data_IF_985934211586
#
_entry.id   IF_985934211586
#
_cell.length_a   1.000
_cell.length_b   1.000
_cell.length_c   1.000
_cell.angle_alpha   90.00
_cell.angle_beta   90.00
_cell.angle_gamma   90.00
#
_symmetry.space_group_name_H-M   'P 1'
#
loop_
_entity.id
_entity.type
_entity.pdbx_description
1 polymer ?
#
# COMPACT_ATOMS: atom_id res chain seq x y z
N UNK A 1 21.04 -18.55 15.81
CA UNK A 1 20.58 -19.12 14.85
C UNK A 1 20.42 -17.96 13.65
N UNK A 2 20.53 -18.47 12.29
CA UNK A 2 20.51 -17.71 10.78
C UNK A 2 18.84 -17.70 10.47
N UNK A 3 18.40 -16.47 10.38
CA UNK A 3 17.26 -16.17 10.31
C UNK A 3 17.08 -17.07 8.62
N UNK A 4 16.15 -17.58 8.66
CA UNK A 4 15.56 -18.04 7.35
C UNK A 4 15.56 -16.99 5.80
N UNK A 5 16.37 -17.58 4.61
CA UNK A 5 15.99 -16.47 4.16
C UNK A 5 15.67 -17.33 2.56
N UNK A 6 14.12 -16.49 2.21
CA UNK A 6 13.63 -16.69 1.03
C UNK A 6 13.89 -15.94 0.00
N UNK A 7 13.65 -16.29 -1.21
CA UNK A 7 14.00 -15.36 -2.52
C UNK A 7 12.27 -15.50 -3.33
N UNK A 8 12.34 -14.44 -3.67
CA UNK A 8 11.21 -14.27 -4.82
C UNK A 8 11.78 -13.63 -5.78
N UNK A 9 10.86 -14.34 -7.09
CA UNK A 9 11.13 -12.99 -8.12
C UNK A 9 10.26 -12.14 -8.02
N UNK A 10 10.45 -10.88 -8.13
CA UNK A 10 10.23 -9.67 -8.45
C UNK A 10 10.27 -8.82 -10.36
N UNK A 11 8.97 -8.12 -10.89
CA UNK A 11 9.04 -7.29 -11.60
C UNK A 11 9.43 -5.90 -11.24
N UNK A 12 10.62 -5.36 -11.58
CA UNK A 12 10.27 -3.82 -11.21
C UNK A 12 9.39 -3.14 -12.52
N UNK A 13 8.94 -2.23 -11.34
CA UNK A 13 7.37 -1.76 -12.17
C UNK A 13 7.73 0.02 -11.75
N UNK A 14 8.19 0.79 -12.58
CA UNK A 14 7.87 2.48 -12.20
C UNK A 14 6.62 2.72 -12.08
N UNK A 15 5.85 1.74 -12.79
CA UNK A 15 3.97 2.68 -12.80
C UNK A 15 3.73 2.00 -10.90
N UNK A 16 4.44 0.90 -10.44
CA UNK A 16 4.10 1.03 -8.95
C UNK A 16 4.66 1.83 -8.20
N UNK A 17 3.61 2.62 -7.32
CA UNK A 17 4.24 3.45 -6.41
C UNK A 17 4.74 3.07 -5.11
N UNK A 18 4.64 1.72 -4.61
CA UNK A 18 5.12 1.33 -3.81
C UNK A 18 6.92 0.48 -3.49
N UNK A 19 7.49 0.54 -2.79
CA UNK A 19 8.72 -0.03 -2.21
C UNK A 19 8.78 -1.78 -2.70
N UNK A 20 7.56 -2.20 -2.12
CA UNK A 20 7.74 -3.97 -2.28
C UNK A 20 5.73 -4.12 -2.50
N UNK A 21 4.96 -4.61 -3.66
CA UNK A 21 3.88 -5.01 -3.47
C UNK A 21 3.94 -6.27 -3.75
N UNK A 22 3.51 -7.58 -2.74
CA UNK A 22 3.80 -8.74 -2.72
C UNK A 22 1.76 -9.21 -3.54
N UNK A 23 2.26 -10.31 -4.17
CA UNK A 23 0.90 -11.23 -4.54
C UNK A 23 0.49 -12.40 -3.40
N UNK A 24 -0.28 -12.57 -3.56
CA UNK A 24 -0.70 -13.72 -2.51
C UNK A 24 -0.35 -14.96 -2.40
N UNK A 25 0.08 -15.58 -3.82
CA UNK A 25 1.04 -16.61 -4.10
C UNK A 25 2.13 -16.97 -3.34
N UNK A 26 2.70 -16.15 -3.28
CA UNK A 26 4.41 -15.60 -3.08
C UNK A 26 4.05 -15.46 -1.59
N UNK A 27 3.24 -14.63 -0.95
CA UNK A 27 2.99 -14.70 0.24
C UNK A 27 3.34 -15.67 1.00
N UNK A 28 1.85 -16.89 0.48
CA UNK A 28 1.44 -17.45 1.07
C UNK A 28 2.67 -18.83 1.07
N UNK A 29 3.82 -18.84 -0.30
CA UNK A 29 4.98 -19.27 -0.14
C UNK A 29 5.80 -19.32 0.46
N UNK A 30 6.37 -18.22 0.91
CA UNK A 30 7.65 -17.69 1.81
C UNK A 30 7.26 -17.47 2.94
N UNK A 31 5.63 -17.34 3.92
CA UNK A 31 5.49 -16.92 5.01
C UNK A 31 5.53 -17.91 6.21
N UNK A 32 5.71 -19.50 5.67
CA UNK A 32 6.15 -20.33 6.63
C UNK A 32 7.62 -20.18 7.39
N UNK A 33 8.47 -19.50 6.11
CA UNK A 33 10.33 -20.10 5.70
C UNK A 33 10.43 -18.67 6.35
N UNK A 34 9.46 -17.52 6.28
CA UNK A 34 10.40 -15.76 6.13
C UNK A 34 9.37 -15.35 7.46
N UNK A 35 10.91 -14.42 8.49
CA UNK A 35 9.99 -13.69 9.68
C UNK A 35 9.22 -12.98 8.93
N UNK A 36 8.23 -13.00 8.79
CA UNK A 36 6.72 -11.68 8.09
C UNK A 36 5.95 -11.94 9.45
N UNK A 37 5.17 -10.93 9.40
CA UNK A 37 4.13 -10.94 10.44
C UNK A 37 3.48 -10.58 9.60
N UNK A 38 2.01 -10.77 9.82
CA UNK A 38 0.46 -10.62 9.36
C UNK A 38 0.08 -9.38 10.50
N UNK A 39 -0.05 -8.26 10.59
CA UNK A 39 -0.16 -7.21 11.13
C UNK A 39 -1.92 -6.48 10.87
N UNK A 40 -2.19 -7.01 9.85
CA UNK A 40 -3.79 -6.34 9.20
C UNK A 40 -4.22 -7.05 8.46
N UNK A 41 -5.57 -7.69 8.80
CA UNK A 41 -6.16 -7.95 7.24
C UNK A 41 -7.27 -6.58 6.80
N UNK A 42 -7.53 -6.70 5.57
CA UNK A 42 -8.01 -6.05 5.14
C UNK A 42 -9.32 -6.71 3.78
N UNK A 43 -10.43 -5.88 3.41
CA UNK A 43 -11.32 -6.15 2.37
C UNK A 43 -11.68 -5.15 1.36
N UNK A 44 -11.48 -5.01 0.63
CA UNK A 44 -11.38 -3.94 -0.20
C UNK A 44 -11.14 -3.70 -2.24
N UNK A 45 -11.01 -3.13 -2.36
CA UNK A 45 -10.91 -2.69 -3.53
C UNK A 45 -9.33 -3.01 -4.01
N UNK A 46 -9.10 -3.89 -5.23
CA UNK A 46 -7.66 -3.92 -5.12
C UNK A 46 -7.25 -2.90 -5.65
N UNK A 47 -5.76 -2.89 -6.04
CA UNK A 47 -4.69 -1.58 -7.04
C UNK A 47 -5.45 -1.38 -8.21
N UNK A 48 -5.04 -0.23 -8.46
CA UNK A 48 -5.68 0.21 -10.18
C UNK A 48 -4.63 0.21 -11.01
N UNK A 49 -4.32 -0.54 -12.22
CA UNK A 49 -4.01 -1.33 -13.38
C UNK A 49 -4.35 -0.66 -14.56
N UNK A 50 -3.48 -1.33 -15.61
CA UNK A 50 -3.61 -0.62 -17.08
C UNK A 50 -5.01 -1.02 -17.24
N UNK A 51 -5.72 -1.96 -16.90
CA UNK A 51 -6.84 -2.57 -17.18
C UNK A 51 -8.14 -2.15 -16.51
N UNK A 52 -7.65 -1.18 -15.24
CA UNK A 52 -8.55 -0.15 -14.30
C UNK A 52 -8.82 -1.10 -12.70
N UNK A 53 -9.86 -0.79 -12.21
CA UNK A 53 -9.97 -1.28 -10.62
C UNK A 53 -9.83 -2.77 -10.56
N UNK A 54 -8.83 -3.36 -9.76
CA UNK A 54 -8.94 -4.43 -9.66
C UNK A 54 -10.03 -4.81 -8.60
N UNK A 55 -11.22 -6.19 -8.69
CA UNK A 55 -12.11 -6.62 -7.84
C UNK A 55 -11.73 -6.28 -6.45
N UNK A 56 -12.98 -6.38 -5.99
CA UNK A 56 -12.69 -6.38 -4.52
C UNK A 56 -12.61 -7.79 -3.74
N UNK A 57 -11.01 -7.85 -2.96
CA UNK A 57 -10.88 -8.69 -2.12
C UNK A 57 -10.21 -8.73 -1.16
N UNK A 58 -10.39 -9.69 -0.16
CA UNK A 58 -8.78 -9.56 0.89
C UNK A 58 -8.19 -9.82 0.34
N UNK A 59 -7.21 -8.85 1.82
CA UNK A 59 -5.75 -8.84 1.24
C UNK A 59 -4.82 -8.70 2.67
N UNK A 60 -3.89 -8.67 2.76
CA UNK A 60 -2.65 -8.31 3.78
C UNK A 60 -2.55 -7.29 3.96
N UNK A 61 -1.84 -6.83 5.21
CA UNK A 61 -0.59 -5.83 5.65
C UNK A 61 0.44 -6.72 6.18
N UNK A 62 1.57 -6.91 5.73
CA UNK A 62 2.44 -7.83 6.14
C UNK A 62 3.76 -6.77 6.52
N UNK A 63 4.30 -6.96 8.17
CA UNK A 63 5.64 -6.29 8.40
C UNK A 63 6.49 -7.48 8.07
N UNK A 64 7.47 -7.29 6.87
CA UNK A 64 8.89 -8.13 6.70
C UNK A 64 9.85 -7.04 7.44
N UNK A 65 10.71 -7.59 8.67
CA UNK A 65 11.57 -7.17 9.29
C UNK A 65 13.11 -6.90 8.22
N UNK A 66 13.56 -7.63 7.22
CA UNK A 66 14.40 -7.32 6.52
C UNK A 66 13.77 -7.89 4.87
N UNK A 67 13.70 -6.86 4.07
CA UNK A 67 13.39 -7.41 2.64
C UNK A 67 15.45 -6.62 2.15
N UNK A 68 15.91 -7.87 1.13
CA UNK A 68 17.19 -7.47 0.60
C UNK A 68 17.25 -7.58 -1.15
N UNK A 69 17.73 -6.36 -1.69
CA UNK A 69 17.91 -6.47 -3.05
C UNK A 69 18.85 -5.90 -3.43
N UNK A 70 19.70 -7.37 -3.64
CA UNK A 70 21.37 -7.32 -4.29
C UNK A 70 22.14 -7.48 -2.28
N UNK A 71 22.86 -6.34 -2.04
CA UNK A 71 23.67 -6.48 -1.31
C UNK A 71 22.95 -5.23 -0.30
N UNK A 72 21.88 -4.85 -0.90
CA UNK A 72 20.77 -3.46 -0.08
C UNK A 72 20.02 -3.83 0.73
N UNK A 73 19.81 -3.76 2.17
CA UNK A 73 18.99 -3.62 2.90
C UNK A 73 17.74 -2.91 3.58
N UNK A 74 16.36 -3.25 3.74
CA UNK A 74 15.41 -2.52 3.92
C UNK A 74 15.04 -3.20 5.05
N UNK A 75 14.84 -2.21 6.03
CA UNK A 75 14.42 -2.94 7.68
C UNK A 75 12.64 -2.26 7.76
N UNK A 76 12.13 -3.01 8.53
CA UNK A 76 10.54 -2.92 8.89
C UNK A 76 10.31 -2.01 7.82
N UNK A 77 10.05 -2.97 7.01
CA UNK A 77 8.82 -2.31 5.65
C UNK A 77 7.67 -2.91 6.04
N UNK A 78 6.55 -2.60 6.01
CA UNK A 78 5.35 -2.70 5.83
C UNK A 78 4.76 -2.65 4.85
N UNK A 79 4.47 -3.96 3.94
CA UNK A 79 3.48 -3.70 2.60
C UNK A 79 2.10 -4.38 3.09
N UNK A 80 1.48 -4.51 1.71
CA UNK A 80 0.42 -5.24 1.37
C UNK A 80 0.43 -6.47 0.72
N UNK A 81 -0.44 -7.26 0.31
CA UNK A 81 -0.50 -8.23 -1.03
C UNK A 81 -1.52 -7.72 -1.41
N UNK A 82 -1.68 -8.27 -2.74
CA UNK A 82 -2.46 -7.80 -4.04
C UNK A 82 -2.27 -9.07 -4.96
N UNK A 83 -3.33 -8.66 -5.77
CA UNK A 83 -4.08 -9.79 -6.60
C UNK A 83 -3.46 -9.58 -8.33
N UNK A 84 -1.95 -9.06 -8.04
CA UNK A 84 -1.19 -9.17 -9.56
C UNK A 84 -1.00 -10.24 -9.93
N UNK A 85 -0.50 -10.49 -10.84
CA UNK A 85 0.28 -11.54 -11.54
C UNK A 85 1.70 -11.76 -10.89
N UNK A 86 2.26 -10.35 -10.63
CA UNK A 86 4.12 -10.97 -10.25
C UNK A 86 3.59 -10.29 -8.89
N UNK A 87 4.57 -10.34 -8.12
CA UNK A 87 5.27 -9.27 -7.07
C UNK A 87 6.04 -7.99 -7.67
N UNK A 88 5.69 -7.02 -7.59
CA UNK A 88 6.69 -5.69 -8.32
C UNK A 88 7.08 -5.26 -6.86
N UNK A 89 8.49 -4.64 -7.50
CA UNK A 89 9.39 -3.79 -6.54
C UNK A 89 9.21 -2.57 -7.77
N UNK A 90 8.76 -1.87 -6.57
CA UNK A 90 8.07 -0.33 -7.30
C UNK A 90 8.99 0.78 -7.49
N UNK A 91 8.46 1.90 -8.17
CA UNK A 91 9.01 2.89 -7.86
C UNK A 91 10.28 3.72 -7.17
N UNK A 92 9.47 3.87 -5.85
CA UNK A 92 9.87 4.08 -4.48
C UNK A 92 11.75 3.30 -3.83
N UNK A 93 11.67 2.33 -4.57
CA UNK A 93 13.21 2.07 -4.83
C UNK A 93 14.43 3.32 -5.22
N UNK A 94 13.90 4.15 -6.30
CA UNK A 94 14.32 5.18 -6.66
C UNK A 94 14.82 6.19 -5.72
N UNK A 95 14.38 6.32 -4.56
CA UNK A 95 14.50 6.93 -3.55
C UNK A 95 15.97 7.01 -2.59
N UNK A 96 16.36 5.25 -3.25
CA UNK A 96 17.57 4.87 -1.92
C UNK A 96 18.34 4.41 -3.20
N UNK A 97 18.52 4.52 -4.42
CA UNK A 97 19.84 4.10 -5.46
C UNK A 97 19.36 4.38 -6.75
N UNK A 98 20.33 4.38 -7.25
CA UNK A 98 20.39 4.22 -9.07
C UNK A 98 19.95 2.43 -9.11
N UNK A 99 19.04 2.70 -10.29
CA UNK A 99 18.49 1.38 -11.04
C UNK A 99 19.56 1.64 -12.63
N UNK A 100 19.55 0.54 -13.15
CA UNK A 100 20.39 0.78 -14.45
C UNK A 100 19.95 -0.72 -14.98
N UNK A 101 19.30 -0.64 -16.00
CA UNK A 101 18.48 -1.96 -17.16
C UNK A 101 19.19 -2.09 -18.30
N UNK A 102 20.17 -3.23 -18.56
CA UNK A 102 20.78 -3.70 -19.57
C UNK A 102 20.30 -4.86 -20.21
N UNK A 103 18.95 -4.10 -21.37
CA UNK A 103 18.54 -5.08 -21.61
C UNK A 103 19.29 -5.72 -22.77
N UNK A 104 20.09 -5.61 -23.88
CA UNK A 104 20.86 -6.97 -24.21
C UNK A 104 21.29 -7.51 -23.62
N UNK A 105 21.81 -7.76 -22.58
CA UNK A 105 22.68 -8.51 -21.55
C UNK A 105 21.39 -9.43 -20.22
N UNK A 106 20.10 -8.93 -20.57
CA UNK A 106 18.94 -8.85 -19.82
C UNK A 106 19.20 -8.80 -18.15
N UNK A 107 20.10 -7.90 -17.81
CA UNK A 107 20.68 -7.55 -16.45
C UNK A 107 19.93 -5.99 -15.49
N UNK A 108 19.71 -6.70 -14.18
CA UNK A 108 19.40 -5.68 -13.60
C UNK A 108 20.18 -5.04 -12.48
N UNK A 109 20.56 -3.92 -12.00
CA UNK A 109 21.72 -3.04 -11.60
C UNK A 109 21.02 -2.61 -10.52
N UNK A 110 21.42 -2.36 -9.12
CA UNK A 110 21.07 -1.69 -8.38
C UNK A 110 21.86 -0.79 -7.37
N UNK A 111 22.23 0.36 -7.71
CA UNK A 111 23.14 0.69 -6.82
C UNK A 111 22.59 1.88 -5.58
N UNK A 112 22.66 1.19 -4.72
CA UNK A 112 21.95 1.80 -3.31
C UNK A 112 23.07 3.15 -3.03
N UNK A 113 22.06 3.85 -2.74
CA UNK A 113 23.04 5.41 -1.73
C UNK A 113 23.80 5.15 -0.73
N UNK A 114 23.07 4.35 0.02
CA UNK A 114 23.45 3.27 1.58
C UNK A 114 23.18 2.10 1.37
N UNK A 115 24.09 1.21 2.46
CA UNK A 115 23.61 -0.22 2.02
C UNK A 115 22.80 -0.78 2.83
N UNK A 116 22.13 0.12 4.18
CA UNK A 116 21.27 -0.22 4.95
C UNK A 116 20.39 0.85 5.13
N UNK A 117 18.64 0.49 5.56
CA UNK A 117 18.04 1.72 5.05
C UNK A 117 16.71 1.67 6.09
N UNK A 118 16.49 2.13 6.82
CA UNK A 118 15.11 1.69 7.84
C UNK A 118 13.83 2.54 7.24
N UNK A 119 12.93 1.83 7.01
CA UNK A 119 11.95 2.32 6.57
C UNK A 119 10.45 2.64 7.30
N UNK A 120 10.44 2.19 7.89
CA UNK A 120 9.07 2.27 9.31
C UNK A 120 8.50 3.29 8.45
N UNK A 121 7.61 2.12 7.37
CA UNK A 121 6.51 3.33 6.72
C UNK A 121 4.98 2.65 7.52
N UNK A 122 3.88 4.31 7.44
CA UNK A 122 2.93 3.94 8.53
C UNK A 122 1.74 3.90 7.28
N UNK A 123 0.65 2.89 8.01
CA UNK A 123 -0.09 2.96 7.04
C UNK A 123 -1.70 3.45 7.69
N UNK A 124 -2.49 3.69 6.58
CA UNK A 124 -3.80 4.16 7.20
C UNK A 124 -4.52 2.89 7.70
N UNK A 125 -5.60 3.45 8.73
CA UNK A 125 -6.19 2.52 9.04
C UNK A 125 -7.41 2.33 7.98
N UNK A 126 -7.72 3.01 6.59
CA UNK A 126 -8.47 2.23 6.06
C UNK A 126 -8.30 3.00 4.81
N UNK A 127 -8.37 2.61 3.37
CA UNK A 127 -7.86 3.36 2.40
C UNK A 127 -8.95 4.32 1.87
N UNK A 128 -9.00 5.23 1.11
CA UNK A 128 -9.89 6.08 0.26
C UNK A 128 -9.66 6.33 -1.13
N UNK A 129 -10.50 6.20 -1.89
CA UNK A 129 -10.72 6.25 -3.47
C UNK A 129 -11.34 7.52 -3.90
N UNK A 130 -11.14 8.25 -4.92
CA UNK A 130 -12.46 8.98 -5.77
C UNK A 130 -12.84 8.49 -6.73
N UNK A 131 -14.09 8.52 -6.88
CA UNK A 131 -15.02 8.19 -7.54
C UNK A 131 -15.63 9.15 -7.94
N UNK A 132 -16.11 10.07 -9.54
CA UNK A 132 -16.92 10.93 -9.97
C UNK A 132 -16.56 12.02 -9.10
N UNK A 133 -15.18 12.72 -8.83
CA UNK A 133 -15.12 13.69 -7.78
C UNK A 133 -15.22 13.55 -6.46
N UNK A 134 -15.97 12.90 -5.76
CA UNK A 134 -16.87 12.34 -4.41
C UNK A 134 -15.12 11.39 -3.70
N UNK A 135 -15.37 11.02 -2.59
CA UNK A 135 -14.23 10.04 -2.10
C UNK A 135 -15.11 9.20 -1.38
N UNK A 136 -14.69 8.23 -1.29
CA UNK A 136 -15.22 6.78 -0.89
C UNK A 136 -14.38 5.78 0.09
N UNK A 137 -14.42 4.98 0.42
CA UNK A 137 -13.61 3.97 1.36
C UNK A 137 -13.19 2.50 0.37
N UNK A 138 -12.09 3.29 0.53
CA UNK A 138 -11.73 1.45 -0.84
C UNK A 138 -11.23 0.53 -0.33
N UNK A 139 -10.56 0.30 0.85
CA UNK A 139 -10.31 -0.85 2.05
C UNK A 139 -10.77 -0.34 3.47
N UNK A 140 -11.08 -1.27 3.81
CA UNK A 140 -11.09 -1.92 5.30
C UNK A 140 -10.31 -2.38 6.23
N UNK A 141 -9.51 -2.31 6.98
CA UNK A 141 -8.64 -2.80 7.19
C UNK A 141 -8.76 -3.47 8.97
N UNK A 142 -8.66 -4.57 9.37
CA UNK A 142 -8.97 -5.26 10.89
C UNK A 142 -9.64 -3.84 11.90
N UNK A 143 -8.89 -2.74 11.89
CA UNK A 143 -9.12 -1.72 13.06
C UNK A 143 -10.39 -0.77 12.91
N UNK A 144 -11.20 -1.05 12.01
CA UNK A 144 -11.89 -0.37 11.57
C UNK A 144 -13.23 -1.07 11.12
N UNK A 145 -12.83 -2.88 10.96
CA UNK A 145 -13.58 -3.76 10.32
C UNK A 145 -14.92 -3.66 11.28
N UNK A 146 -16.47 -3.48 10.92
CA UNK A 146 -17.66 -3.49 11.44
C UNK A 146 -18.49 -1.87 11.77
N UNK A 147 -17.43 -0.96 11.39
CA UNK A 147 -17.70 0.47 11.60
C UNK A 147 -17.98 1.39 10.84
N UNK A 148 -17.05 0.64 9.15
CA UNK A 148 -17.25 1.55 7.87
C UNK A 148 -17.59 -0.17 6.93
N UNK A 149 -17.86 0.29 5.51
CA UNK A 149 -17.63 -0.54 4.30
C UNK A 149 -17.06 -0.08 3.27
N UNK A 150 -16.55 -0.59 2.71
CA UNK A 150 -16.06 -0.78 1.37
C UNK A 150 -17.22 0.16 0.24
N UNK A 151 -16.86 1.21 0.25
CA UNK A 151 -18.00 2.35 -0.76
C UNK A 151 -18.69 3.02 -0.12
N UNK A 152 -18.77 3.10 1.53
CA UNK A 152 -18.97 4.41 1.86
C UNK A 152 -18.66 5.45 1.85
N UNK A 153 -19.55 6.62 1.48
CA UNK A 153 -19.12 8.37 1.06
C UNK A 153 -18.51 8.94 2.12
N UNK A 154 -17.33 9.61 2.01
CA UNK A 154 -16.97 10.67 2.70
C UNK A 154 -17.92 12.32 2.86
N UNK A 155 -18.27 12.40 3.25
CA UNK A 155 -19.64 13.88 3.78
C UNK A 155 -19.15 14.97 3.48
N UNK A 156 -17.84 14.22 5.17
CA UNK A 156 -17.20 15.90 5.67
C UNK A 156 -16.20 15.43 6.15
N UNK A 157 -14.69 16.33 5.85
CA UNK A 157 -13.15 16.54 6.64
C UNK A 157 -13.51 17.41 7.51
N UNK A 158 -12.75 17.34 9.14
CA UNK A 158 -13.07 17.90 9.92
C UNK A 158 -13.78 18.92 10.08
N UNK A 159 -15.26 18.64 10.02
CA UNK A 159 -16.59 19.00 10.09
C UNK A 159 -16.70 19.78 9.05
N UNK A 160 -16.23 19.79 7.90
CA UNK A 160 -16.14 20.78 6.32
C UNK A 160 -16.85 19.84 5.51
N UNK A 161 -17.96 20.70 4.36
CA UNK A 161 -18.00 19.81 3.42
C UNK A 161 -16.68 19.34 3.01
N UNK A 162 -16.66 17.69 2.21
CA UNK A 162 -15.94 17.20 1.27
C UNK A 162 -15.84 18.19 -0.12
N UNK A 163 -14.93 18.61 -0.43
CA UNK A 163 -14.28 19.06 -1.80
C UNK A 163 -14.89 17.99 -2.80
N UNK A 164 -14.77 18.76 -4.15
CA UNK A 164 -14.34 17.94 -5.20
C UNK A 164 -13.20 17.13 -5.27
N UNK A 165 -12.58 15.75 -5.75
CA UNK A 165 -11.24 15.58 -5.94
C UNK A 165 -10.78 15.30 -7.71
N UNK A 166 -9.92 15.48 -7.89
CA UNK A 166 -9.14 14.67 -9.41
C UNK A 166 -8.77 13.44 -8.79
N UNK A 167 -9.16 12.44 -9.49
CA UNK A 167 -8.70 11.72 -9.26
C UNK A 167 -7.04 11.10 -9.39
N UNK A 168 -6.95 11.56 -10.65
CA UNK A 168 -5.24 11.36 -11.01
C UNK A 168 -4.82 12.37 -9.91
N UNK A 169 -5.27 13.67 -9.67
CA UNK A 169 -4.45 13.95 -8.48
C UNK A 169 -4.12 13.18 -7.56
N UNK A 170 -5.50 12.82 -6.86
CA UNK A 170 -5.60 11.99 -5.48
C UNK A 170 -4.42 10.67 -5.23
N UNK A 171 -4.27 10.37 -7.00
CA UNK A 171 -2.67 9.45 -6.34
C UNK A 171 -1.72 9.61 -6.52
N UNK A 172 -1.52 10.98 -7.11
CA UNK A 172 0.14 11.39 -7.55
C UNK A 172 0.32 12.29 -6.29
N UNK A 173 -0.52 13.44 -5.34
CA UNK A 173 -0.23 13.97 -4.62
C UNK A 173 -1.11 13.47 -3.37
N UNK A 174 -2.14 12.54 -3.18
CA UNK A 174 -3.21 12.13 -2.14
C UNK A 174 -3.94 13.42 -1.74
N UNK A 175 -4.92 13.42 -0.77
CA UNK A 175 -5.80 14.07 -0.20
C UNK A 175 -5.36 15.36 0.37
N UNK A 176 -5.52 16.69 0.27
CA UNK A 176 -4.41 17.59 0.62
C UNK A 176 -4.76 17.88 2.40
N UNK A 177 -6.37 17.77 2.59
CA UNK A 177 -6.70 17.85 4.20
C UNK A 177 -6.15 16.45 4.57
N UNK A 178 -6.10 15.31 4.59
CA UNK A 178 -5.23 14.68 4.73
C UNK A 178 -4.03 13.97 4.82
N UNK A 179 -2.82 14.36 3.99
CA UNK A 179 -1.63 14.20 3.74
C UNK A 179 -0.38 14.66 4.82
N UNK A 180 -0.66 15.41 5.90
CA UNK A 180 -0.16 15.82 6.96
C UNK A 180 -0.25 15.70 8.05
N UNK A 181 -1.57 15.51 8.25
CA UNK A 181 -2.32 14.78 9.70
C UNK A 181 -2.09 13.62 10.40
N UNK A 182 -1.38 13.43 11.82
CA UNK A 182 -1.32 11.89 11.91
C UNK A 182 -2.73 11.42 12.24
N UNK A 183 -4.20 12.28 12.41
CA UNK A 183 -5.47 12.31 12.76
C UNK A 183 -6.04 13.25 12.44
N UNK A 184 -7.14 12.71 11.36
CA UNK A 184 -8.35 13.44 10.30
C UNK A 184 -9.73 12.72 10.83
N UNK A 185 -10.68 13.73 11.47
CA UNK A 185 -11.74 13.31 12.26
C UNK A 185 -12.88 13.56 10.32
N UNK A 186 -13.08 12.07 9.91
CA UNK A 186 -14.28 12.06 8.39
C UNK A 186 -15.16 12.10 9.17
N UNK A 187 -16.43 12.39 8.47
CA UNK A 187 -17.79 11.80 8.74
C UNK A 187 -18.27 11.68 7.81
N UNK A 188 -18.42 10.07 7.87
CA UNK A 188 -18.69 9.28 6.89
C UNK A 188 -20.57 8.56 6.97
N UNK A 189 -21.16 8.45 5.04
CA UNK A 189 -22.47 8.14 5.02
C UNK A 189 -22.23 6.97 4.87
N UNK A 190 -23.33 5.73 5.59
CA UNK A 190 -23.04 4.23 5.33
C UNK A 190 -24.83 4.28 5.27
N UNK A 191 -24.67 2.69 4.79
CA UNK A 191 -25.80 2.35 4.65
C UNK A 191 -27.01 2.32 5.85
N UNK A 192 -26.20 2.47 7.30
CA UNK A 192 -26.63 2.27 8.11
C UNK A 192 -27.24 3.85 8.90
N UNK A 193 -26.78 4.57 8.12
CA UNK A 193 -26.59 6.31 8.44
C UNK A 193 -24.98 6.81 8.38
N UNK A 194 -25.31 8.32 9.13
CA UNK A 194 -24.03 8.99 9.45
C UNK A 194 -23.14 8.88 10.50
N UNK A 195 -21.86 8.44 10.71
CA UNK A 195 -21.40 8.25 11.41
C UNK A 195 -19.58 8.77 11.42
N UNK A 196 -19.11 9.39 12.37
CA UNK A 196 -17.82 10.29 12.65
C UNK A 196 -16.56 8.78 12.81
N UNK A 197 -15.88 9.19 11.98
CA UNK A 197 -15.08 8.27 12.26
C UNK A 197 -13.46 8.27 12.45
N UNK A 198 -12.36 8.33 12.58
CA UNK A 198 -10.58 9.12 12.80
C UNK A 198 -10.21 8.20 11.79
N UNK A 199 -9.48 9.04 10.75
CA UNK A 199 -8.53 8.86 9.80
C UNK A 199 -7.07 9.02 10.39
N UNK A 200 -6.55 7.88 10.46
CA UNK A 200 -5.32 7.52 11.55
C UNK A 200 -4.26 7.22 10.22
N UNK A 201 -2.91 7.46 10.63
CA UNK A 201 -1.85 6.39 9.86
C UNK A 201 -1.54 5.32 11.60
N UNK A 202 -1.00 4.16 11.26
CA UNK A 202 -0.71 3.36 12.13
C UNK A 202 0.40 2.55 11.87
#
# INVERSE_FOLDING_TARGET
QIAPVSNITVLFDTGSPSLLSLIESDFERIKPEASMEVVSEGYGEGSIGVAGQADKASSYRVHIPLLSVGATKFRNLTTHTDKHPYTLLGVKLLQYGKVTIDYPRGRFYFEAFQPDNEINNQCNNFDLTVKDGDLFVSTVWSSTKGKIEVGDKVIKINGKPAKKYDFCESILNGIPELKEKKQTKLTIETASGIKNIIYKKE
#
